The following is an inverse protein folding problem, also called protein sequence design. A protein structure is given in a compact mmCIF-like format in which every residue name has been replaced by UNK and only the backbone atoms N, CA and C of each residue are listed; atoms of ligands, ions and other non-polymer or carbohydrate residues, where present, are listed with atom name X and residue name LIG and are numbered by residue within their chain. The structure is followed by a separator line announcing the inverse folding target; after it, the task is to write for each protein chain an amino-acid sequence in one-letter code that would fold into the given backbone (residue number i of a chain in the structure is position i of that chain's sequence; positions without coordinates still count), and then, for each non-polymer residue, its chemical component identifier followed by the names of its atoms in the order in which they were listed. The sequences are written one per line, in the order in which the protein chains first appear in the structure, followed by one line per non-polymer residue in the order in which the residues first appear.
data_IF_128372439184
#
_entry.id   IF_128372439184
#
_cell.length_a   1.000
_cell.length_b   1.000
_cell.length_c   1.000
_cell.angle_alpha   90.00
_cell.angle_beta   90.00
_cell.angle_gamma   90.00
#
_symmetry.space_group_name_H-M   'P 1'
#
loop_
_entity.id
_entity.type
_entity.pdbx_description
1 polymer ?
#
# COMPACT_ATOMS: atom_id res chain seq x y z
N UNK A 1 -6.94 4.58 -5.43
CA UNK A 1 -6.18 4.25 -4.09
C UNK A 1 -4.57 3.42 -4.55
N UNK A 2 -3.59 4.18 -4.35
CA UNK A 2 -2.49 3.05 -4.13
C UNK A 2 -2.07 3.18 -2.93
N UNK A 3 -2.14 1.66 -2.88
CA UNK A 3 -1.60 1.08 -1.52
C UNK A 3 -0.12 0.32 -2.40
N UNK A 4 0.65 1.03 -1.92
CA UNK A 4 2.68 1.46 -1.94
C UNK A 4 3.09 0.30 -1.13
N UNK A 5 2.84 -0.99 -1.29
CA UNK A 5 2.79 -2.07 -0.39
C UNK A 5 4.60 -2.74 -0.96
N UNK A 6 5.56 -2.21 0.16
CA UNK A 6 6.72 -2.61 0.12
C UNK A 6 7.25 -3.85 1.08
N UNK A 7 7.46 -4.85 0.32
CA UNK A 7 7.84 -5.88 0.96
C UNK A 7 9.11 -6.36 0.95
N UNK A 8 10.42 -6.35 2.39
CA UNK A 8 11.60 -6.70 2.61
C UNK A 8 11.54 -8.53 2.32
N UNK A 9 12.34 -8.70 1.52
CA UNK A 9 12.94 -9.72 1.62
C UNK A 9 14.04 -10.03 2.29
N UNK A 10 14.66 -11.47 3.35
CA UNK A 10 15.53 -11.22 3.81
C UNK A 10 16.57 -12.54 3.13
N UNK A 11 16.38 -13.80 2.25
CA UNK A 11 17.02 -14.72 1.26
C UNK A 11 15.86 -15.28 0.21
N UNK A 12 17.13 -14.88 -0.63
CA UNK A 12 16.10 -15.30 -2.35
C UNK A 12 16.79 -16.99 -2.74
N UNK A 13 16.08 -17.50 -2.65
CA UNK A 13 16.53 -19.01 -3.15
C UNK A 13 16.20 -19.22 -4.41
N UNK A 14 16.79 -20.02 -5.45
CA UNK A 14 17.01 -20.61 -6.79
C UNK A 14 16.44 -22.17 -6.60
N UNK A 15 15.11 -21.97 -7.18
CA UNK A 15 14.70 -23.38 -6.52
C UNK A 15 14.74 -24.44 -7.97
N UNK A 16 14.64 -25.65 -8.18
CA UNK A 16 14.36 -26.95 -9.00
C UNK A 16 12.93 -27.08 -9.75
N UNK A 17 13.17 -28.11 -10.86
CA UNK A 17 12.13 -29.05 -11.16
C UNK A 17 10.91 -28.95 -9.93
N UNK A 18 10.54 -29.70 -9.12
CA UNK A 18 9.72 -30.32 -8.80
C UNK A 18 8.90 -28.43 -7.61
N UNK A 19 9.46 -27.73 -7.19
CA UNK A 19 9.30 -26.31 -6.62
C UNK A 19 8.06 -25.67 -7.94
N UNK A 20 8.98 -25.96 -9.16
CA UNK A 20 8.40 -25.35 -10.33
C UNK A 20 6.81 -26.37 -10.54
N UNK A 21 6.93 -27.19 -10.74
CA UNK A 21 5.93 -28.36 -10.60
C UNK A 21 4.52 -27.65 -10.08
N UNK A 22 5.18 -27.60 -8.58
CA UNK A 22 3.99 -26.97 -7.91
C UNK A 22 3.51 -25.73 -8.38
N UNK A 23 4.24 -24.98 -8.33
CA UNK A 23 3.84 -23.35 -8.32
C UNK A 23 3.14 -23.20 -9.84
N UNK A 24 3.39 -23.67 -10.47
CA UNK A 24 2.57 -23.88 -11.80
C UNK A 24 1.24 -24.60 -12.06
N UNK A 25 1.21 -25.58 -11.01
CA UNK A 25 0.12 -26.61 -11.27
C UNK A 25 -1.02 -25.46 -10.18
N UNK A 26 -0.57 -24.90 -8.98
CA UNK A 26 -1.51 -23.69 -8.24
C UNK A 26 -1.83 -22.82 -8.45
N UNK A 27 -0.97 -22.18 -9.80
CA UNK A 27 -1.23 -20.87 -10.44
C UNK A 27 -2.22 -20.93 -11.51
N UNK A 28 -1.81 -22.14 -11.98
CA UNK A 28 -3.01 -22.71 -13.12
C UNK A 28 -4.47 -22.57 -12.72
N UNK A 29 -4.63 -23.44 -11.53
CA UNK A 29 -5.30 -23.71 -10.46
C UNK A 29 -6.40 -22.76 -10.19
N UNK A 30 -5.44 -21.65 -9.80
CA UNK A 30 -6.24 -20.20 -8.81
C UNK A 30 -7.02 -19.23 -10.29
N UNK A 31 -5.95 -19.36 -11.58
CA UNK A 31 -6.85 -18.69 -12.52
C UNK A 31 -7.64 -19.49 -13.44
N UNK A 32 -7.97 -20.63 -13.66
CA UNK A 32 -8.46 -21.80 -13.76
C UNK A 32 -10.20 -21.17 -12.80
N UNK A 33 -10.11 -21.18 -11.52
CA UNK A 33 -11.06 -21.23 -11.01
C UNK A 33 -12.16 -20.81 -11.20
N UNK A 34 -12.69 -19.84 -12.16
CA UNK A 34 -13.41 -19.17 -12.77
C UNK A 34 -14.13 -19.45 -13.78
N UNK A 35 -13.76 -20.63 -14.57
CA UNK A 35 -13.56 -21.44 -15.99
C UNK A 35 -14.96 -22.15 -15.24
N UNK A 36 -15.92 -22.92 -16.37
CA UNK A 36 -16.27 -24.62 -16.28
C UNK A 36 -15.33 -25.34 -17.08
N UNK A 37 -14.95 -26.14 -16.80
CA UNK A 37 -14.11 -27.34 -18.08
C UNK A 37 -12.75 -26.63 -17.55
N UNK A 38 -12.22 -26.56 -16.11
CA UNK A 38 -10.78 -26.06 -15.55
C UNK A 38 -9.98 -27.04 -16.08
N UNK A 39 -9.35 -26.09 -17.34
CA UNK A 39 -7.93 -27.02 -17.81
C UNK A 39 -6.95 -27.13 -16.49
N UNK A 40 -6.31 -28.49 -16.61
CA UNK A 40 -5.07 -28.91 -15.48
C UNK A 40 -3.79 -28.72 -16.39
N UNK A 41 -2.56 -28.39 -15.82
CA UNK A 41 -1.48 -28.82 -16.20
C UNK A 41 -1.04 -30.15 -16.51
N UNK A 42 -1.76 -31.28 -16.41
CA UNK A 42 -2.12 -32.67 -16.50
C UNK A 42 -2.36 -33.01 -17.28
N UNK A 43 -3.26 -31.95 -18.48
CA UNK A 43 -4.20 -32.20 -19.67
C UNK A 43 -2.99 -31.58 -20.77
N UNK A 44 -2.44 -31.10 -20.63
CA UNK A 44 -0.83 -30.37 -21.70
C UNK A 44 -0.12 -32.31 -21.46
N UNK A 45 0.67 -32.59 -22.74
CA UNK A 45 1.55 -33.58 -22.59
C UNK A 45 2.74 -33.55 -22.48
N UNK A 46 3.09 -34.45 -21.48
CA UNK A 46 4.48 -33.93 -20.35
C UNK A 46 5.78 -33.76 -20.91
N UNK A 47 5.67 -34.52 -22.43
CA UNK A 47 6.99 -33.62 -22.95
C UNK A 47 6.57 -32.13 -23.11
N UNK A 48 5.83 -31.75 -23.72
CA UNK A 48 5.79 -30.25 -23.65
C UNK A 48 5.93 -29.42 -22.34
N UNK A 49 5.42 -29.95 -21.31
CA UNK A 49 5.53 -29.38 -19.77
C UNK A 49 6.82 -29.02 -19.47
N UNK A 50 7.71 -30.52 -19.31
CA UNK A 50 9.24 -30.72 -19.11
C UNK A 50 9.98 -29.65 -19.80
N UNK A 51 9.55 -29.11 -20.72
CA UNK A 51 10.71 -28.56 -22.21
C UNK A 51 10.12 -27.01 -22.02
N UNK A 52 8.68 -26.88 -21.39
CA UNK A 52 8.95 -25.33 -20.96
C UNK A 52 9.29 -25.07 -19.69
N UNK A 53 9.44 -25.95 -18.68
CA UNK A 53 10.38 -26.03 -17.38
C UNK A 53 11.55 -25.22 -17.49
N UNK A 54 12.11 -26.11 -18.29
CA UNK A 54 13.97 -25.65 -18.74
C UNK A 54 13.89 -24.10 -19.30
N UNK A 55 13.47 -23.64 -19.46
CA UNK A 55 13.04 -22.14 -19.71
C UNK A 55 12.78 -20.96 -18.00
N UNK A 56 11.78 -21.54 -17.45
CA UNK A 56 11.83 -21.25 -15.75
C UNK A 56 12.58 -21.49 -15.21
N UNK A 57 12.95 -19.92 -14.34
CA UNK A 57 13.79 -19.94 -13.00
C UNK A 57 13.24 -20.17 -11.78
N UNK A 58 12.82 -20.95 -10.97
CA UNK A 58 12.10 -20.73 -9.94
C UNK A 58 12.70 -19.90 -8.56
N UNK A 59 11.83 -18.56 -8.51
CA UNK A 59 12.57 -17.86 -7.58
C UNK A 59 11.55 -17.92 -6.06
N UNK A 60 11.99 -18.11 -4.57
CA UNK A 60 11.24 -18.27 -3.46
C UNK A 60 11.41 -17.08 -3.24
N UNK A 61 10.62 -15.96 -2.47
CA UNK A 61 11.04 -14.94 -1.59
C UNK A 61 10.69 -14.85 -0.37
N UNK A 62 11.53 -14.96 0.68
CA UNK A 62 11.04 -15.10 2.07
C UNK A 62 10.16 -13.78 2.70
N UNK A 63 9.34 -13.28 2.53
CA UNK A 63 8.75 -12.48 3.25
C UNK A 63 9.32 -12.02 4.63
N UNK A 64 10.25 -10.94 5.01
CA UNK A 64 10.70 -10.91 6.71
C UNK A 64 9.16 -9.78 7.36
N UNK A 65 9.02 -8.79 6.26
CA UNK A 65 8.14 -7.82 7.15
C UNK A 65 7.67 -6.90 5.34
N UNK A 66 6.44 -6.87 5.86
CA UNK A 66 5.41 -6.14 4.65
C UNK A 66 5.31 -4.51 5.56
N UNK A 67 5.90 -3.64 4.47
CA UNK A 67 5.71 -2.03 5.20
C UNK A 67 5.18 -1.43 4.21
N UNK A 68 4.17 -0.85 4.14
CA UNK A 68 3.15 0.35 3.06
C UNK A 68 2.59 1.44 3.74
N UNK A 69 3.18 2.30 3.30
CA UNK A 69 2.24 3.92 3.43
C UNK A 69 0.98 3.52 2.88
N UNK A 70 -0.03 3.92 3.87
CA UNK A 70 -1.45 3.50 3.91
C UNK A 70 -1.71 5.06 2.84
N UNK A 71 -2.17 5.03 2.03
CA UNK A 71 -2.39 6.30 1.56
C UNK A 71 -3.91 6.59 1.28
N UNK A 72 -4.47 7.39 2.37
CA UNK A 72 -6.11 7.21 2.21
C UNK A 72 -6.30 9.28 2.01
N UNK A 73 -5.16 9.52 1.05
CA UNK A 73 -5.63 11.43 1.00
C UNK A 73 -5.38 11.71 2.16
N UNK A 74 -4.38 11.64 3.42
CA UNK A 74 -4.52 12.38 4.73
C UNK A 74 -3.72 13.50 4.56
N UNK A 75 -3.80 13.88 3.65
CA UNK A 75 -3.41 15.55 3.34
C UNK A 75 -4.71 16.31 3.16
N UNK A 76 -5.50 15.64 3.02
CA UNK A 76 -6.38 16.34 2.14
C UNK A 76 -7.57 17.40 3.67
N UNK A 77 -8.18 18.40 3.05
CA UNK A 77 -8.78 19.11 4.31
C UNK A 77 -9.95 18.26 4.74
N UNK A 78 -10.59 18.37 5.94
CA UNK A 78 -11.35 17.92 6.43
C UNK A 78 -12.81 18.27 6.12
N UNK A 79 -13.26 18.74 4.85
CA UNK A 79 -14.21 18.87 3.67
C UNK A 79 -13.96 17.57 2.97
N UNK A 80 -12.66 17.53 2.26
CA UNK A 80 -12.77 16.18 1.13
C UNK A 80 -12.57 14.72 2.09
N UNK A 81 -12.45 14.67 2.99
CA UNK A 81 -12.14 13.42 3.73
C UNK A 81 -13.96 13.71 4.11
N UNK A 82 -14.74 13.87 4.27
CA UNK A 82 -16.25 13.63 4.86
C UNK A 82 -16.50 13.59 3.35
N UNK A 83 -16.24 14.03 2.10
CA UNK A 83 -16.51 13.53 1.18
C UNK A 83 -16.10 12.50 0.21
N UNK A 84 -15.15 11.52 0.77
CA UNK A 84 -15.08 10.68 0.28
C UNK A 84 -15.09 9.34 1.30
N UNK A 85 -15.70 9.76 2.38
CA UNK A 85 -16.76 9.13 3.37
C UNK A 85 -17.88 8.29 2.71
N UNK A 86 -18.60 9.65 2.29
CA UNK A 86 -20.02 9.80 1.45
C UNK A 86 -19.94 9.34 0.21
N UNK A 87 -18.21 9.35 -0.48
CA UNK A 87 -18.41 8.63 -1.27
C UNK A 87 -18.50 7.18 -2.08
N UNK A 88 -17.75 6.45 -1.12
CA UNK A 88 -17.59 5.20 -0.53
C UNK A 88 -18.63 4.77 0.04
N UNK A 89 -19.37 5.16 0.68
CA UNK A 89 -20.73 4.59 1.37
C UNK A 89 -21.80 4.66 0.47
N UNK A 90 -21.84 5.45 -0.47
CA UNK A 90 -23.20 6.04 -1.82
C UNK A 90 -22.54 4.67 -2.64
N UNK A 91 -21.52 3.85 -3.20
CA UNK A 91 -21.41 2.87 -3.53
C UNK A 91 -22.37 2.07 -3.21
N UNK A 92 -22.92 1.51 -2.31
CA UNK A 92 -23.83 0.13 -1.97
C UNK A 92 -23.33 -0.77 -1.86
N UNK A 93 -21.71 -1.24 -2.31
CA UNK A 93 -21.11 -2.34 -2.14
C UNK A 93 -20.58 -2.61 -0.67
N UNK A 94 -20.52 -4.25 -0.14
CA UNK A 94 -19.81 -4.72 0.73
C UNK A 94 -18.30 -3.98 0.98
N UNK A 95 -18.00 -3.63 0.12
CA UNK A 95 -16.25 -3.07 -0.32
C UNK A 95 -16.37 -1.41 0.02
N UNK A 96 -17.41 -0.95 -0.43
CA UNK A 96 -17.44 0.27 -0.22
C UNK A 96 -17.97 1.07 0.70
N UNK A 97 -18.40 -0.21 1.69
CA UNK A 97 -19.03 0.24 3.30
C UNK A 97 -17.49 0.16 3.90
N UNK A 98 -16.77 -1.10 3.83
CA UNK A 98 -15.67 -1.12 4.57
C UNK A 98 -14.89 0.02 4.44
N UNK A 99 -14.42 0.22 3.32
CA UNK A 99 -13.42 1.33 2.94
C UNK A 99 -13.83 2.44 3.51
N UNK A 100 -15.41 2.90 3.43
CA UNK A 100 -15.79 4.12 4.54
C UNK A 100 -15.35 4.15 5.76
N UNK A 101 -15.86 3.20 6.54
CA UNK A 101 -15.42 2.54 7.63
C UNK A 101 -14.12 2.57 8.03
N UNK A 102 -13.07 2.25 7.04
CA UNK A 102 -11.54 2.08 7.58
C UNK A 102 -10.88 3.74 7.03
N UNK A 103 -11.88 4.51 6.40
CA UNK A 103 -11.41 5.60 6.26
C UNK A 103 -11.81 6.59 7.35
N UNK A 104 -13.05 6.66 8.38
CA UNK A 104 -13.48 7.13 9.39
C UNK A 104 -12.44 6.50 10.38
N UNK A 105 -12.01 4.82 10.65
CA UNK A 105 -11.37 5.31 11.73
C UNK A 105 -9.82 5.75 11.86
N UNK A 106 -9.05 5.88 10.80
CA UNK A 106 -7.96 6.62 10.50
C UNK A 106 -8.18 7.93 10.19
N UNK A 107 -9.21 8.54 10.55
CA UNK A 107 -9.35 10.21 10.58
C UNK A 107 -9.34 10.52 11.68
N UNK A 108 -9.56 9.58 12.85
CA UNK A 108 -10.06 10.06 14.57
C UNK A 108 -8.68 10.93 14.94
N UNK A 109 -7.42 10.31 14.49
CA UNK A 109 -6.30 10.42 15.22
C UNK A 109 -5.88 11.52 14.10
N UNK A 110 -6.58 12.51 13.21
CA UNK A 110 -5.38 13.69 12.50
C UNK A 110 -5.13 14.70 13.02
N UNK A 111 -4.29 15.02 13.43
CA UNK A 111 -4.17 16.78 14.32
C UNK A 111 -5.00 17.44 13.01
N UNK A 112 -6.30 18.14 13.85
CA UNK A 112 -6.62 19.25 13.30
C UNK A 112 -5.59 20.47 12.53
N UNK A 113 -5.69 20.64 11.18
CA UNK A 113 -4.99 21.20 10.07
C UNK A 113 -4.85 22.48 11.06
N UNK A 114 -5.82 23.34 11.88
CA UNK A 114 -5.52 24.58 12.73
C UNK A 114 -4.46 24.00 13.67
N UNK A 115 -3.54 23.18 13.88
CA UNK A 115 -2.57 23.01 14.70
C UNK A 115 -1.70 23.19 14.49
N UNK A 116 -1.58 22.64 13.23
CA UNK A 116 -0.49 22.80 11.84
C UNK A 116 0.07 23.78 11.29
N UNK A 117 -1.15 24.68 11.27
CA UNK A 117 -0.88 26.11 10.74
C UNK A 117 -0.45 26.96 12.08
N UNK A 118 -0.81 26.78 13.49
CA UNK A 118 -0.96 28.11 14.78
C UNK A 118 0.80 26.99 15.05
N UNK A 119 1.28 25.96 14.85
CA UNK A 119 2.77 25.90 15.34
C UNK A 119 3.90 26.11 14.20
N UNK A 120 3.67 26.80 12.86
CA UNK A 120 3.90 27.29 11.71
C UNK A 120 4.11 28.34 11.87
N UNK A 121 2.95 29.38 12.70
CA UNK A 121 2.81 30.78 12.91
C UNK A 121 3.20 31.03 14.04
N UNK A 122 3.45 30.55 15.26
CA UNK A 122 4.45 30.60 16.27
C UNK A 122 5.74 31.00 15.87
N UNK A 123 6.71 29.93 15.08
CA UNK A 123 7.77 29.75 14.86
C UNK A 123 8.49 30.82 13.54
N UNK A 124 7.28 32.21 13.02
CA UNK A 124 7.55 33.04 12.26
C UNK A 124 6.82 34.75 13.81
N UNK A 125 6.14 34.67 14.02
CA UNK A 125 6.41 35.45 15.07
C UNK A 125 7.38 35.33 16.23
N UNK A 126 8.37 34.37 16.76
CA UNK A 126 9.02 34.78 17.59
C UNK A 126 10.67 35.70 16.99
N UNK A 127 10.21 36.54 15.76
CA UNK A 127 11.48 36.94 15.24
C UNK A 127 11.25 38.23 15.24
N UNK A 128 11.86 39.35 16.08
CA UNK A 128 11.48 40.86 15.57
C UNK A 128 10.97 41.50 17.11
N UNK A 129 11.73 41.68 17.90
CA UNK A 129 12.15 43.25 18.55
C UNK A 129 12.92 43.17 19.63
N UNK A 130 14.15 43.39 19.04
CA UNK A 130 15.78 43.98 19.83
C UNK A 130 15.66 45.65 19.13
N UNK A 131 14.95 46.64 20.23
CA UNK A 131 14.75 48.04 20.32
C UNK A 131 16.60 47.93 20.85
N UNK A 132 17.32 48.68 19.79
CA UNK A 132 19.10 48.77 19.68
C UNK A 132 18.69 50.37 20.52
N UNK A 133 18.80 50.45 21.76
CA UNK A 133 19.04 52.04 22.55
C UNK A 133 20.66 52.15 21.79
N UNK A 134 20.64 53.31 21.28
CA UNK A 134 22.37 53.84 21.04
C UNK A 134 22.74 54.66 21.98
N UNK A 135 24.08 54.32 22.36
CA UNK A 135 24.58 55.02 23.56
C UNK A 135 24.61 56.43 23.64
N UNK A 136 25.29 57.17 24.36
CA UNK A 136 26.01 58.75 24.80
C UNK A 136 26.80 58.37 25.89
N UNK A 137 27.85 58.80 25.44
CA UNK A 137 29.42 58.93 26.39
C UNK A 137 29.34 60.28 27.07
N UNK A 138 29.58 60.36 28.02
CA UNK A 138 30.32 61.66 28.29
C UNK A 138 31.11 61.45 29.79
#
# INVERSE_FOLDING_TARGET
MELNTHCRSGTTELKISDFLQKQIAELSNTMEERYDGRWQVSDAPANYVENLKKALIGIEIEITKIEGPFNLSQESGNGDWTGNVKGYSGLGTPEGDAMAQMIQEKGRDRPSLTLKLQHRLARRAGCGSSTSTVGSLS
#
